data_IF_428634704677
#
_entry.id   IF_428634704677
#
_cell.length_a   1.000
_cell.length_b   1.000
_cell.length_c   1.000
_cell.angle_alpha   90.00
_cell.angle_beta   90.00
_cell.angle_gamma   90.00
#
_symmetry.space_group_name_H-M   'P 1'
#
loop_
_entity.id
_entity.type
_entity.pdbx_description
1 polymer ?
#
# COMPACT_ATOMS: atom_id res chain seq x y z
N UNK A 1 -9.35 24.44 -2.74
CA UNK A 1 -8.34 23.45 -1.74
C UNK A 1 -7.93 23.53 -0.22
N UNK A 2 -8.90 22.93 0.77
CA UNK A 2 -9.16 23.52 2.00
C UNK A 2 -8.12 23.94 2.63
N UNK A 3 -7.39 25.22 2.59
CA UNK A 3 -6.41 25.96 3.25
C UNK A 3 -6.27 25.55 5.22
N UNK A 4 -7.63 24.74 5.84
CA UNK A 4 -7.58 24.57 7.01
C UNK A 4 -7.51 23.31 7.54
N UNK A 5 -7.90 22.24 6.14
CA UNK A 5 -6.78 20.78 6.05
C UNK A 5 -5.19 21.13 5.76
N UNK A 6 -5.10 22.03 5.19
CA UNK A 6 -3.60 22.30 5.47
C UNK A 6 -2.65 22.61 6.68
N UNK A 7 -3.59 23.63 7.29
CA UNK A 7 -3.38 23.89 8.46
C UNK A 7 -3.14 22.47 9.80
N UNK A 8 -4.37 21.80 9.73
CA UNK A 8 -4.46 20.31 10.27
C UNK A 8 -2.92 19.94 10.30
N UNK A 9 -2.82 19.60 9.10
CA UNK A 9 -1.74 18.75 8.63
C UNK A 9 -0.37 19.18 8.65
N UNK A 10 -0.37 20.60 9.02
CA UNK A 10 1.10 21.21 9.51
C UNK A 10 0.88 20.97 11.09
N UNK A 11 -0.18 21.38 11.67
CA UNK A 11 0.43 21.84 13.48
C UNK A 11 0.33 20.01 14.06
N UNK A 12 0.12 19.10 13.66
CA UNK A 12 0.86 17.59 14.16
C UNK A 12 1.75 17.09 14.08
N UNK A 13 2.53 16.61 15.11
CA UNK A 13 3.80 16.59 14.63
C UNK A 13 3.83 14.90 14.14
N UNK A 14 2.68 13.96 14.16
CA UNK A 14 2.66 12.69 14.10
C UNK A 14 1.57 12.54 13.24
N UNK A 15 1.53 11.15 12.23
CA UNK A 15 0.20 11.27 11.60
C UNK A 15 -0.02 9.70 11.39
N UNK A 16 -0.81 8.80 11.19
CA UNK A 16 -1.27 8.00 11.30
C UNK A 16 -1.86 7.44 9.99
N UNK A 17 -1.91 6.95 8.33
CA UNK A 17 -1.91 7.35 7.32
C UNK A 17 -2.55 6.19 7.24
N UNK A 18 -3.92 5.75 6.63
CA UNK A 18 -4.81 4.58 6.09
C UNK A 18 -5.15 5.68 4.35
N UNK A 19 -4.26 4.68 3.09
CA UNK A 19 -4.75 4.74 2.19
C UNK A 19 -5.29 3.43 1.66
N UNK A 20 -6.07 3.09 2.32
CA UNK A 20 -7.21 1.57 2.02
C UNK A 20 -8.28 2.24 1.79
N UNK A 21 -8.81 1.62 0.47
CA UNK A 21 -10.46 2.34 -0.24
C UNK A 21 -10.12 4.14 -0.88
N UNK A 22 -8.93 4.65 -0.91
CA UNK A 22 -8.83 6.16 -0.54
C UNK A 22 -8.84 6.38 -2.32
N UNK A 23 -9.77 7.29 -3.06
CA UNK A 23 -9.89 7.58 -4.58
C UNK A 23 -8.68 7.98 -4.24
N UNK A 24 -7.31 7.56 -5.89
CA UNK A 24 -6.50 8.55 -6.61
C UNK A 24 -6.45 9.83 -6.25
N UNK A 25 -7.20 10.24 -6.45
CA UNK A 25 -7.08 12.03 -6.58
C UNK A 25 -6.66 12.61 -4.60
N UNK A 26 -7.52 11.98 -4.03
CA UNK A 26 -7.67 12.02 -2.47
C UNK A 26 -6.01 11.52 -2.15
N UNK A 27 -5.46 10.10 -2.51
CA UNK A 27 -4.23 9.57 -2.60
C UNK A 27 -2.92 10.83 -3.20
N UNK A 28 -3.26 11.61 -4.09
CA UNK A 28 -2.42 12.30 -5.03
C UNK A 28 -2.40 13.43 -3.84
N UNK A 29 -3.23 13.85 -3.73
CA UNK A 29 -3.52 15.22 -2.82
C UNK A 29 -2.99 14.99 -1.36
N UNK A 30 -2.59 13.68 -0.45
CA UNK A 30 -2.33 13.62 0.35
C UNK A 30 -0.44 13.39 0.50
N UNK A 31 0.03 12.71 -0.27
CA UNK A 31 0.87 12.49 -0.83
C UNK A 31 1.40 13.85 -1.41
N UNK A 32 1.10 14.93 -2.10
CA UNK A 32 1.87 16.18 -1.65
C UNK A 32 1.65 17.26 -0.87
N UNK A 33 1.10 16.54 0.25
CA UNK A 33 1.00 17.29 1.77
C UNK A 33 1.80 16.62 3.34
N UNK A 34 1.76 15.24 2.64
CA UNK A 34 2.48 14.44 3.99
C UNK A 34 3.99 15.30 4.03
N UNK A 35 4.85 15.34 5.21
CA UNK A 35 6.14 14.71 5.13
C UNK A 35 6.45 13.62 5.94
N UNK A 36 7.20 13.23 5.40
CA UNK A 36 7.23 11.42 5.37
C UNK A 36 7.72 11.22 6.94
N UNK A 37 8.87 12.47 7.65
CA UNK A 37 9.38 12.07 8.88
C UNK A 37 8.03 12.50 10.11
N UNK A 38 6.92 12.73 9.24
CA UNK A 38 6.12 12.48 10.43
C UNK A 38 4.67 11.66 10.41
N UNK A 39 5.35 10.86 9.84
CA UNK A 39 4.57 9.61 9.88
C UNK A 39 5.02 8.09 10.27
N UNK A 40 4.12 8.25 11.39
CA UNK A 40 3.76 6.66 12.81
C UNK A 40 3.58 5.51 12.18
N UNK A 41 2.37 5.62 11.29
CA UNK A 41 1.85 4.20 10.79
C UNK A 41 1.67 4.43 9.33
N UNK A 42 1.50 3.70 8.59
CA UNK A 42 0.77 3.55 7.11
C UNK A 42 0.16 2.37 6.67
N UNK A 43 -0.83 2.61 6.04
CA UNK A 43 -1.83 1.00 5.49
C UNK A 43 -1.24 1.79 3.70
N UNK A 44 -0.73 0.84 3.28
CA UNK A 44 -0.95 1.37 1.46
C UNK A 44 -1.78 -0.17 0.91
N UNK A 45 -2.33 -0.14 -0.22
CA UNK A 45 -3.47 -1.00 -0.51
C UNK A 45 -3.47 -0.76 -1.58
N UNK A 46 -3.00 -2.10 -2.88
CA UNK A 46 -3.54 -1.98 -4.16
C UNK A 46 -5.03 -2.56 -4.55
N UNK A 47 -5.75 -2.55 -4.12
CA UNK A 47 -7.51 -2.93 -3.77
C UNK A 47 -8.07 -2.39 -5.52
N UNK A 48 -8.86 -2.82 -5.56
CA UNK A 48 -9.27 -2.72 -7.12
C UNK A 48 -9.65 -0.95 -7.29
N UNK A 49 -10.08 -0.19 -6.09
CA UNK A 49 -10.82 1.34 -6.64
C UNK A 49 -9.45 1.94 -6.69
N UNK A 50 -8.10 2.15 -6.44
CA UNK A 50 -6.51 2.66 -6.33
C UNK A 50 -5.67 1.42 -6.71
N UNK A 51 -6.35 1.11 -8.03
CA UNK A 51 -4.80 -0.53 -8.41
C UNK A 51 -3.43 0.31 -8.69
N UNK A 52 -2.18 0.08 -8.35
CA UNK A 52 -1.18 0.64 -8.36
C UNK A 52 -0.78 1.96 -7.44
N UNK A 53 -1.43 1.52 -6.71
CA UNK A 53 -1.15 2.85 -5.47
C UNK A 53 0.27 3.01 -4.93
N UNK A 54 1.00 1.68 -4.38
CA UNK A 54 1.71 1.11 -3.88
C UNK A 54 3.24 1.57 -5.19
N UNK A 55 2.47 1.21 -6.32
CA UNK A 55 3.83 1.31 -6.75
C UNK A 55 4.00 3.51 -7.32
N UNK A 56 2.39 4.02 -6.87
CA UNK A 56 2.90 5.15 -7.15
C UNK A 56 3.32 5.79 -5.75
N UNK A 57 3.30 4.97 -4.77
CA UNK A 57 3.59 5.96 -3.53
C UNK A 57 5.18 5.87 -3.50
N UNK A 58 5.79 4.42 -4.52
CA UNK A 58 7.39 4.25 -4.39
C UNK A 58 7.82 5.68 -5.45
N UNK A 59 7.06 6.39 -6.66
CA UNK A 59 7.22 7.17 -7.14
C UNK A 59 7.45 8.84 -6.47
N UNK A 60 6.60 8.54 -5.54
CA UNK A 60 6.34 9.98 -4.62
C UNK A 60 7.51 10.13 -3.54
N UNK A 61 8.26 8.95 -2.82
CA UNK A 61 8.44 8.60 -1.95
C UNK A 61 9.71 7.40 -1.83
N UNK A 62 10.73 7.98 -1.45
CA UNK A 62 11.96 6.63 -1.15
C UNK A 62 11.28 6.57 0.79
N UNK A 63 10.92 5.28 0.51
CA UNK A 63 10.69 4.68 1.88
C UNK A 63 11.64 4.88 3.38
N UNK A 64 12.76 5.20 3.43
CA UNK A 64 13.95 5.55 3.86
C UNK A 64 13.74 6.78 4.55
N UNK A 65 13.09 7.58 3.50
CA UNK A 65 12.84 8.60 4.46
C UNK A 65 11.55 8.93 5.68
N UNK A 66 11.23 7.92 5.72
CA UNK A 66 9.87 7.53 6.85
C UNK A 66 10.42 7.34 8.19
N UNK A 67 11.50 7.73 8.22
CA UNK A 67 12.47 7.88 9.89
C UNK A 67 11.71 7.37 10.93
N UNK A 68 10.53 7.70 11.17
CA UNK A 68 9.41 7.57 12.49
C UNK A 68 8.59 6.63 12.03
N UNK A 69 8.42 5.90 10.96
CA UNK A 69 7.64 4.90 10.61
C UNK A 69 7.62 3.43 11.76
N UNK A 70 6.95 3.07 12.75
CA UNK A 70 7.08 2.25 13.74
C UNK A 70 5.53 1.17 13.04
N UNK A 71 4.83 1.40 12.18
CA UNK A 71 3.25 0.17 11.65
C UNK A 71 3.67 0.11 10.00
N UNK A 72 3.92 -0.76 9.26
CA UNK A 72 3.50 -0.61 7.82
C UNK A 72 2.54 -2.02 7.86
N UNK A 73 1.49 -1.54 7.22
CA UNK A 73 0.31 -3.02 6.83
C UNK A 73 0.50 -2.56 4.95
N UNK A 74 0.81 -3.54 4.73
CA UNK A 74 0.59 -4.15 2.83
C UNK A 74 -0.67 -4.74 2.25
N UNK A 75 -1.37 -4.28 1.83
CA UNK A 75 -2.56 -5.14 1.23
C UNK A 75 -2.62 -5.22 0.06
N UNK A 76 -2.75 -6.23 -0.38
CA UNK A 76 -3.43 -6.62 -1.92
C UNK A 76 -2.45 -6.27 -2.99
N UNK A 77 -0.82 -6.41 -2.71
CA UNK A 77 0.33 -5.56 -3.59
C UNK A 77 -0.04 -6.08 -4.87
N UNK A 78 0.21 -5.12 -6.12
CA UNK A 78 0.59 -5.83 -6.70
C UNK A 78 2.18 -6.32 -7.08
N UNK A 79 2.64 -6.60 -8.01
CA UNK A 79 3.74 -7.05 -9.03
C UNK A 79 4.81 -6.12 -8.81
N UNK A 80 4.86 -4.97 -9.38
CA UNK A 80 4.76 -3.84 -9.02
C UNK A 80 5.64 -3.22 -7.90
N UNK A 81 4.38 -3.49 -6.82
CA UNK A 81 4.56 -3.23 -5.24
C UNK A 81 5.06 -3.45 -4.63
N UNK A 82 5.55 -5.33 -4.98
CA UNK A 82 6.40 -5.59 -3.99
C UNK A 82 8.06 -5.34 -3.96
N UNK A 83 8.38 -4.50 -5.38
CA UNK A 83 9.50 -3.80 -5.19
C UNK A 83 9.48 -3.12 -3.91
N UNK A 84 8.47 -2.51 -3.17
CA UNK A 84 8.44 -1.59 -1.94
C UNK A 84 8.95 -3.09 -0.59
N UNK A 85 9.05 -4.06 -0.91
CA UNK A 85 9.64 -5.29 -0.26
C UNK A 85 10.35 -5.26 0.60
N UNK A 86 11.66 -5.06 -0.89
CA UNK A 86 13.03 -5.33 -0.97
C UNK A 86 13.31 -4.16 -0.41
N UNK A 87 12.73 -3.15 0.06
CA UNK A 87 13.40 -1.77 0.72
C UNK A 87 13.25 -1.56 2.19
N UNK A 88 12.20 -2.64 2.71
CA UNK A 88 12.00 -2.10 4.20
C UNK A 88 12.84 -2.54 5.18
N UNK A 89 14.23 -3.48 4.71
CA UNK A 89 15.04 -3.08 5.39
C UNK A 89 15.86 -1.97 6.06
N UNK A 90 15.86 -0.81 4.73
CA UNK A 90 16.20 0.16 5.35
C UNK A 90 15.44 1.61 6.30
N UNK A 91 13.83 0.81 6.78
CA UNK A 91 13.14 1.37 7.50
C UNK A 91 13.51 0.78 9.50
N UNK A 92 14.74 1.86 9.56
CA UNK A 92 14.66 0.96 10.91
C UNK A 92 14.16 1.38 12.30
N UNK A 93 13.25 1.86 11.84
CA UNK A 93 12.11 2.51 12.67
C UNK A 93 11.02 1.53 13.19
N UNK A 94 10.98 0.74 11.63
CA UNK A 94 9.74 -0.26 11.95
C UNK A 94 9.88 -1.60 12.83
N UNK A 95 8.43 -1.59 13.37
CA UNK A 95 8.32 -2.25 14.85
C UNK A 95 7.47 -3.22 14.32
N UNK A 96 6.42 -2.70 13.47
CA UNK A 96 5.26 -3.80 13.03
C UNK A 96 4.73 -3.91 11.42
N UNK A 97 4.86 -5.16 10.84
CA UNK A 97 4.95 -5.18 9.51
C UNK A 97 4.07 -6.22 9.70
N UNK A 98 2.78 -5.76 8.85
CA UNK A 98 1.61 -6.78 8.41
C UNK A 98 1.63 -6.63 6.92
N UNK A 99 1.35 -8.08 6.22
CA UNK A 99 1.65 -8.13 4.80
C UNK A 99 0.32 -9.03 4.63
N UNK A 100 -0.81 -8.38 3.84
CA UNK A 100 -1.57 -9.19 3.57
C UNK A 100 -1.60 -9.20 1.86
N UNK A 101 -1.69 -10.81 1.69
CA UNK A 101 -1.31 -11.18 0.45
C UNK A 101 -2.53 -11.45 -0.60
N UNK A 102 -2.70 -11.29 -1.69
CA UNK A 102 -3.85 -12.11 -2.15
C UNK A 102 -3.70 -13.07 -3.24
N UNK A 103 -3.97 -14.62 -2.67
CA UNK A 103 -3.62 -15.49 -3.18
C UNK A 103 -4.25 -15.84 -4.58
N UNK A 104 -3.97 -15.78 -5.67
CA UNK A 104 -4.63 -15.86 -6.51
C UNK A 104 -4.65 -17.72 -6.78
N UNK A 105 -5.22 -18.12 -6.27
CA UNK A 105 -5.89 -19.44 -6.80
C UNK A 105 -6.14 -19.83 -8.10
N UNK A 106 -5.00 -20.79 -9.25
CA UNK A 106 -5.33 -20.92 -10.32
C UNK A 106 -6.42 -21.58 -10.32
N UNK A 107 -7.33 -20.83 -11.47
CA UNK A 107 -9.00 -21.79 -11.68
C UNK A 107 -8.44 -22.51 -11.89
N UNK A 108 -9.12 -24.07 -10.87
CA UNK A 108 -8.62 -25.25 -11.11
C UNK A 108 -9.92 -25.67 -13.11
N UNK A 109 -9.10 -25.37 -14.26
CA UNK A 109 -9.37 -25.93 -15.22
C UNK A 109 -10.45 -26.84 -15.33
N UNK A 110 -11.56 -26.90 -15.36
CA UNK A 110 -12.37 -27.86 -15.38
C UNK A 110 -11.50 -29.37 -15.79
N UNK A 111 -11.32 -30.19 -15.59
CA UNK A 111 -10.69 -31.33 -15.99
C UNK A 111 -12.00 -31.37 -17.27
N UNK A 112 -11.73 -31.87 -18.56
CA UNK A 112 -12.96 -32.18 -19.54
C UNK A 112 -13.29 -33.72 -19.06
N UNK A 113 -14.37 -33.47 -18.97
CA UNK A 113 -15.37 -34.89 -19.12
C UNK A 113 -14.74 -36.10 -19.25
N UNK A 114 -14.18 -37.31 -18.46
CA UNK A 114 -13.89 -38.84 -18.81
C UNK A 114 -14.91 -38.98 -19.87
N UNK A 115 -14.17 -39.05 -21.31
CA UNK A 115 -15.21 -39.70 -22.12
C UNK A 115 -15.08 -40.81 -21.83
N UNK A 116 -16.53 -41.89 -21.22
CA UNK A 116 -16.59 -43.39 -20.78
C UNK A 116 -15.92 -44.20 -22.59
N UNK A 117 -15.18 -44.51 -22.43
CA UNK A 117 -15.15 -45.53 -23.91
C UNK A 117 -16.00 -46.62 -23.55
N UNK A 118 -16.94 -47.34 -24.68
CA UNK A 118 -17.53 -48.41 -24.78
C UNK A 118 -16.53 -48.85 -25.74
N UNK A 119 -15.99 -50.06 -25.68
CA UNK A 119 -15.90 -51.03 -26.32
C UNK A 119 -15.09 -52.64 -25.47
#
# INVERSE_FOLDING_TARGET
>A
MNDHFNRILLNYDKYMINFQSIRKTHFDLVCRLIRPEQVISLILADETETPCQSQLFQTRFRIEKFTRLRSLQLIELTDDGQSLLSKLHKVQSLVSLEINIRIDLPLIKALPPIKKSHY
#
